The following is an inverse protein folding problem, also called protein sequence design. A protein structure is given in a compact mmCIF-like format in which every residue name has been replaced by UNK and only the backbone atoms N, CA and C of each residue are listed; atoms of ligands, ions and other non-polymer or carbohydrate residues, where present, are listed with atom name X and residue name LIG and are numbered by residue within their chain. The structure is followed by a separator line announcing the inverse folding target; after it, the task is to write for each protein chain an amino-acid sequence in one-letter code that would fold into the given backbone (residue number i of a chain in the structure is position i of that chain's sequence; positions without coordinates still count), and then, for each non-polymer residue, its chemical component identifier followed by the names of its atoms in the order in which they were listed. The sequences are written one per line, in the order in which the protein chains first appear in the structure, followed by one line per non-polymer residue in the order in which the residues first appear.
data_IF_114833344055
#
_entry.id   IF_114833344055
#
_cell.length_a   1.000
_cell.length_b   1.000
_cell.length_c   1.000
_cell.angle_alpha   90.00
_cell.angle_beta   90.00
_cell.angle_gamma   90.00
#
_symmetry.space_group_name_H-M   'P 1'
#
loop_
_entity.id
_entity.type
_entity.pdbx_description
1 polymer ?
#
# COMPACT_ATOMS: atom_id res chain seq x y z
N UNK A 1 3.63 -9.60 -17.87
CA UNK A 1 3.94 -11.03 -18.44
C UNK A 1 2.79 -11.90 -18.29
N UNK A 2 2.48 -13.06 -18.70
CA UNK A 2 1.32 -13.97 -19.35
C UNK A 2 0.88 -15.06 -17.87
N UNK A 3 1.52 -14.94 -16.88
CA UNK A 3 1.32 -15.66 -15.31
C UNK A 3 2.13 -14.91 -14.40
N UNK A 4 1.76 -14.99 -13.27
CA UNK A 4 2.35 -14.68 -12.18
C UNK A 4 3.88 -15.56 -11.95
N UNK A 5 3.88 -16.12 -12.49
CA UNK A 5 5.37 -16.97 -12.43
C UNK A 5 6.64 -16.57 -13.18
N UNK A 6 5.94 -15.94 -14.14
CA UNK A 6 6.47 -15.46 -15.60
C UNK A 6 6.86 -13.62 -14.98
N UNK A 7 5.63 -12.97 -14.26
CA UNK A 7 6.35 -12.09 -13.24
C UNK A 7 6.67 -11.83 -12.31
N UNK A 8 7.04 -13.04 -11.82
CA UNK A 8 8.19 -13.63 -10.58
C UNK A 8 9.47 -13.04 -11.04
N UNK A 9 9.51 -14.12 -12.12
CA UNK A 9 10.68 -14.18 -12.49
C UNK A 9 11.51 -13.00 -13.45
N UNK A 10 10.77 -12.24 -13.57
CA UNK A 10 10.98 -10.75 -14.12
C UNK A 10 11.51 -10.04 -12.94
N UNK A 11 10.92 -9.79 -12.08
CA UNK A 11 11.04 -8.75 -10.59
C UNK A 11 12.46 -9.60 -10.19
N UNK A 12 12.40 -11.00 -9.92
CA UNK A 12 13.75 -11.58 -9.28
C UNK A 12 15.23 -11.25 -10.16
N UNK A 13 14.87 -11.03 -11.27
CA UNK A 13 16.06 -10.26 -11.99
C UNK A 13 16.98 -8.93 -11.66
N UNK A 14 15.75 -8.17 -11.42
CA UNK A 14 15.73 -6.68 -10.46
C UNK A 14 16.28 -6.93 -9.40
N UNK A 15 15.53 -7.91 -8.35
CA UNK A 15 15.92 -8.15 -6.87
C UNK A 15 16.85 -8.97 -6.32
N UNK A 16 17.85 -9.39 -7.50
CA UNK A 16 19.10 -10.08 -7.80
C UNK A 16 20.23 -9.05 -8.18
N UNK A 17 20.17 -8.58 -8.79
CA UNK A 17 20.95 -7.84 -9.80
C UNK A 17 21.41 -6.61 -8.94
N UNK A 18 20.28 -5.90 -7.96
CA UNK A 18 20.56 -4.77 -7.16
C UNK A 18 20.57 -4.75 -5.80
N UNK A 19 20.55 -6.46 -5.12
CA UNK A 19 20.31 -6.77 -4.41
C UNK A 19 19.08 -6.30 -3.22
N UNK A 20 18.19 -5.89 -3.72
CA UNK A 20 16.64 -5.32 -3.23
C UNK A 20 16.77 -6.08 -1.68
N UNK A 21 16.12 -5.38 -0.65
CA UNK A 21 15.92 -5.72 0.49
C UNK A 21 14.61 -5.36 0.72
N UNK A 22 13.83 -4.45 -0.06
CA UNK A 22 12.47 -4.28 -0.30
C UNK A 22 12.39 -4.02 -1.59
N UNK A 23 10.78 -4.72 -2.24
CA UNK A 23 9.64 -4.14 -2.76
C UNK A 23 8.49 -3.79 -2.50
N UNK A 24 7.98 -2.56 -3.62
CA UNK A 24 6.97 -2.20 -3.53
C UNK A 24 5.81 -2.68 -4.64
N UNK A 25 4.62 -3.11 -4.61
CA UNK A 25 3.84 -3.50 -5.09
C UNK A 25 2.91 -2.03 -5.64
N UNK A 26 3.00 -1.23 -6.42
CA UNK A 26 2.27 -0.02 -6.31
C UNK A 26 1.20 -0.11 -7.70
N UNK A 27 -0.51 -0.12 -6.71
CA UNK A 27 -1.36 -0.97 -7.86
C UNK A 27 -2.07 0.07 -7.95
N UNK A 28 -2.32 0.28 -9.12
CA UNK A 28 -3.29 2.29 -9.45
C UNK A 28 -3.96 2.21 -10.32
N UNK A 29 -4.76 3.25 -11.03
CA UNK A 29 -5.38 2.98 -12.05
C UNK A 29 -4.73 3.45 -13.56
N UNK A 30 -4.48 3.01 -14.61
CA UNK A 30 -5.95 2.25 -14.41
C UNK A 30 -5.49 0.61 -14.67
N UNK A 31 -4.26 -0.11 -13.67
CA UNK A 31 -3.52 -1.34 -14.33
C UNK A 31 -4.44 -2.54 -13.45
N UNK A 32 -4.88 -1.76 -11.94
CA UNK A 32 -5.22 -2.50 -10.75
C UNK A 32 -7.13 -2.74 -11.24
N UNK A 33 -7.51 -2.47 -12.50
CA UNK A 33 -8.70 -2.59 -12.74
C UNK A 33 -9.13 -4.01 -13.57
N UNK A 34 -7.79 -4.56 -13.87
CA UNK A 34 -7.69 -5.78 -14.85
C UNK A 34 -7.66 -7.03 -13.42
N UNK A 35 -8.92 -7.84 -13.67
CA UNK A 35 -8.97 -8.65 -12.83
C UNK A 35 -7.29 -9.57 -12.66
N UNK A 36 -6.64 -10.16 -14.33
CA UNK A 36 -6.02 -10.78 -14.38
C UNK A 36 -4.77 -10.29 -14.61
N UNK A 37 -4.60 -8.59 -14.59
CA UNK A 37 -3.25 -8.43 -13.89
C UNK A 37 -2.97 -8.38 -12.60
N UNK A 38 -4.15 -8.00 -11.37
CA UNK A 38 -4.48 -8.41 -10.26
C UNK A 38 -3.80 -9.76 -9.87
N UNK A 39 -4.24 -10.47 -10.41
CA UNK A 39 -4.11 -12.09 -10.02
C UNK A 39 -2.56 -12.25 -10.43
N UNK A 40 -2.50 -11.70 -11.14
CA UNK A 40 -0.77 -11.96 -11.41
C UNK A 40 0.58 -11.66 -10.69
N UNK A 41 0.26 -9.94 -10.50
CA UNK A 41 0.73 -9.32 -9.47
C UNK A 41 1.38 -9.90 -8.26
N UNK A 42 -0.20 -9.67 -7.86
CA UNK A 42 -0.63 -10.45 -6.49
C UNK A 42 0.06 -12.17 -6.21
N UNK A 43 -0.12 -13.02 -7.60
CA UNK A 43 0.58 -13.90 -7.46
C UNK A 43 2.14 -14.15 -7.78
N UNK A 44 2.89 -12.87 -8.33
CA UNK A 44 4.50 -12.77 -8.22
C UNK A 44 5.08 -12.25 -7.05
N UNK A 45 4.16 -11.14 -6.06
CA UNK A 45 4.80 -10.64 -5.07
C UNK A 45 4.50 -12.08 -4.12
N UNK A 46 3.70 -12.35 -3.77
CA UNK A 46 3.51 -13.97 -3.19
C UNK A 46 4.65 -15.01 -3.61
N UNK A 47 4.95 -15.31 -4.24
CA UNK A 47 6.10 -16.06 -5.13
C UNK A 47 7.86 -15.14 -4.64
N UNK A 48 8.17 -14.00 -4.75
CA UNK A 48 9.10 -13.24 -4.24
C UNK A 48 8.81 -13.46 -2.70
N UNK A 49 8.28 -13.25 -2.11
CA UNK A 49 8.44 -13.23 -0.57
C UNK A 49 8.36 -14.74 -0.17
N UNK A 50 8.18 -15.92 -0.83
CA UNK A 50 8.47 -17.22 -0.78
C UNK A 50 10.05 -17.31 -1.12
N UNK A 51 10.44 -17.09 -2.26
CA UNK A 51 11.52 -17.14 -2.83
C UNK A 51 13.19 -16.13 -2.31
N UNK A 52 12.65 -15.61 -1.27
CA UNK A 52 13.47 -14.52 -0.78
C UNK A 52 13.28 -14.04 0.56
N UNK A 53 14.00 -15.00 1.57
CA UNK A 53 13.67 -14.73 2.95
C UNK A 53 15.00 -13.51 3.40
N UNK A 54 13.86 -13.24 4.07
CA UNK A 54 13.91 -10.98 4.15
C UNK A 54 13.53 -10.03 3.77
N UNK A 55 13.16 -10.56 1.95
CA UNK A 55 12.94 -9.40 1.77
C UNK A 55 11.76 -8.53 1.53
N UNK A 56 11.34 -7.69 2.00
CA UNK A 56 10.19 -6.66 2.59
C UNK A 56 9.32 -6.75 1.41
N UNK A 57 8.38 -6.79 1.44
CA UNK A 57 7.37 -6.98 0.46
C UNK A 57 5.92 -6.25 0.94
N UNK A 58 5.74 -5.11 0.15
CA UNK A 58 4.09 -4.12 0.23
C UNK A 58 3.59 -4.22 -1.28
N UNK A 59 2.35 -3.91 -0.78
CA UNK A 59 1.47 -3.15 -1.96
C UNK A 59 0.53 -2.50 -1.35
N UNK A 60 0.98 -1.11 -2.21
CA UNK A 60 0.04 0.17 -2.05
C UNK A 60 -0.99 0.40 -3.44
N UNK A 61 -2.00 0.94 -2.65
CA UNK A 61 -3.18 1.23 -3.54
C UNK A 61 -3.78 2.97 -3.05
N UNK A 62 -4.74 3.02 -4.16
CA UNK A 62 -5.82 4.01 -3.95
C UNK A 62 -6.27 4.03 -2.82
N UNK A 63 -5.70 5.33 -1.95
CA UNK A 63 -7.33 5.53 -0.95
C UNK A 63 -9.09 6.58 -0.98
N UNK A 64 -9.27 6.22 -0.26
CA UNK A 64 -10.63 6.55 -0.06
C UNK A 64 -11.30 7.04 1.05
N UNK A 65 -11.73 7.98 1.52
CA UNK A 65 -12.52 7.95 2.59
C UNK A 65 -12.90 6.88 3.05
N UNK A 66 -13.56 5.82 2.87
CA UNK A 66 -13.71 4.41 3.08
C UNK A 66 -12.28 3.63 3.37
N UNK A 67 -11.39 4.20 3.38
CA UNK A 67 -9.63 3.69 3.35
C UNK A 67 -9.41 3.59 2.26
N UNK A 68 -10.20 2.21 1.30
CA UNK A 68 -9.77 2.21 0.06
C UNK A 68 -11.12 1.93 -1.02
N UNK A 69 -10.75 1.88 -2.82
CA UNK A 69 -11.78 1.71 -3.41
C UNK A 69 -11.69 0.68 -3.38
N UNK A 70 -13.21 0.17 -4.51
CA UNK A 70 -13.55 -1.05 -5.03
C UNK A 70 -12.36 -1.69 -5.54
N UNK A 71 -11.32 -1.27 -6.69
CA UNK A 71 -10.83 -2.30 -6.52
C UNK A 71 -9.70 -2.38 -5.86
N UNK A 72 -9.47 -1.79 -4.82
CA UNK A 72 -8.33 -2.18 -3.49
C UNK A 72 -8.96 -3.20 -3.07
N UNK A 73 -9.81 -2.94 -2.40
CA UNK A 73 -10.98 -4.14 -1.80
C UNK A 73 -10.97 -5.19 -2.59
N UNK A 74 -10.94 -5.43 -3.85
CA UNK A 74 -10.79 -6.86 -5.15
C UNK A 74 -9.34 -7.07 -4.57
N UNK A 75 -8.32 -6.34 -4.53
CA UNK A 75 -6.77 -6.66 -4.62
C UNK A 75 -6.92 -7.10 -3.14
N UNK A 76 -7.05 -7.23 -2.00
CA UNK A 76 -7.13 -7.76 -0.80
C UNK A 76 -8.02 -8.59 -0.77
N UNK A 77 -8.68 -8.95 -1.37
CA UNK A 77 -9.95 -10.64 -1.36
C UNK A 77 -9.17 -10.80 -2.26
N UNK A 78 -8.14 -10.90 -3.52
CA UNK A 78 -7.34 -11.59 -4.21
C UNK A 78 -6.68 -12.20 -3.67
N UNK A 79 -5.56 -11.21 -2.66
CA UNK A 79 -4.28 -11.37 -1.91
C UNK A 79 -4.95 -12.96 -0.85
N UNK A 80 -5.92 -13.09 0.30
CA UNK A 80 -6.55 -13.58 0.97
C UNK A 80 -7.00 -15.04 0.00
N UNK A 81 -7.60 -14.40 -1.15
CA UNK A 81 -7.86 -16.08 -2.10
C UNK A 81 -6.56 -16.83 -2.74
N UNK A 82 -5.21 -15.94 -2.95
CA UNK A 82 -4.31 -17.05 -2.66
C UNK A 82 -2.87 -17.47 -1.38
N UNK A 83 -3.61 -17.10 -0.59
CA UNK A 83 -3.07 -17.09 0.95
C UNK A 83 -1.64 -16.16 0.76
N UNK A 84 -1.98 -15.33 0.36
CA UNK A 84 -0.83 -14.13 0.29
C UNK A 84 -0.88 -13.03 1.90
N UNK A 85 -0.13 -13.03 2.27
CA UNK A 85 0.14 -12.04 3.38
C UNK A 85 1.27 -10.89 3.32
N UNK A 86 1.29 -9.88 2.77
CA UNK A 86 2.56 -9.52 2.20
C UNK A 86 3.01 -8.86 3.78
N UNK A 87 4.18 -7.96 3.83
CA UNK A 87 4.52 -7.31 4.99
C UNK A 87 3.67 -6.69 5.61
N UNK A 88 3.16 -5.31 4.38
CA UNK A 88 2.49 -4.38 4.45
C UNK A 88 1.25 -4.08 3.07
N UNK A 89 -0.10 -3.53 3.72
CA UNK A 89 -0.57 -2.80 2.39
C UNK A 89 -0.35 -1.24 3.40
N UNK A 90 -0.20 -0.79 1.85
CA UNK A 90 -0.68 0.67 2.36
C UNK A 90 -1.53 1.29 1.65
N UNK A 91 -2.15 2.38 1.92
CA UNK A 91 -2.83 3.26 0.95
C UNK A 91 -2.28 4.70 0.72
N UNK A 92 -2.85 5.20 -0.45
CA UNK A 92 -2.14 6.76 -0.60
C UNK A 92 -3.68 7.80 -1.08
N UNK A 93 -3.51 8.01 0.81
CA UNK A 93 -4.82 9.13 1.32
C UNK A 93 -4.57 10.67 0.71
N UNK A 94 -4.39 10.74 -0.52
CA UNK A 94 -4.49 11.63 -1.22
C UNK A 94 -5.14 11.66 -3.01
N UNK A 95 -5.54 12.82 -3.55
CA UNK A 95 -6.16 12.66 -5.13
C UNK A 95 -7.47 11.97 -5.10
N UNK A 96 -8.00 12.13 -3.46
CA UNK A 96 -9.69 11.10 -3.32
C UNK A 96 -10.37 12.71 -2.66
N UNK A 97 -9.70 13.57 -2.71
CA UNK A 97 -11.01 14.76 -1.44
C UNK A 97 -10.60 14.58 -0.42
N UNK A 98 -9.47 14.72 -0.10
CA UNK A 98 -9.13 14.73 1.00
C UNK A 98 -8.65 15.86 1.72
N UNK A 99 -8.92 16.55 2.96
CA UNK A 99 -8.73 18.00 3.48
C UNK A 99 -8.04 17.42 4.96
N UNK A 100 -6.47 17.43 4.76
CA UNK A 100 -5.26 17.66 5.63
C UNK A 100 -5.83 16.14 6.11
N UNK A 101 -4.74 16.39 7.38
CA UNK A 101 -4.59 15.31 7.69
C UNK A 101 -5.83 14.10 8.66
N UNK A 102 -6.76 14.76 9.20
CA UNK A 102 -7.90 14.34 9.84
C UNK A 102 -8.73 14.03 8.93
N UNK A 103 -8.72 13.61 7.88
CA UNK A 103 -9.22 13.21 6.19
C UNK A 103 -8.54 12.15 6.14
N UNK A 104 -7.16 11.72 6.15
CA UNK A 104 -6.43 11.09 6.09
C UNK A 104 -6.62 9.56 7.20
N UNK A 105 -5.82 10.58 8.29
CA UNK A 105 -6.22 9.36 9.30
C UNK A 105 -7.75 8.62 9.40
N UNK A 106 -8.85 9.39 9.18
CA UNK A 106 -10.05 8.67 9.12
C UNK A 106 -9.87 7.55 7.86
N UNK A 107 -9.08 7.85 7.07
CA UNK A 107 -9.03 6.95 6.08
C UNK A 107 -8.51 5.76 6.34
N UNK A 108 -7.33 5.91 7.46
CA UNK A 108 -6.41 4.63 7.90
C UNK A 108 -7.44 3.59 8.42
N UNK A 109 -7.82 4.41 9.15
CA UNK A 109 -9.31 3.68 10.23
C UNK A 109 -9.93 2.71 9.52
N UNK A 110 -10.46 3.33 8.90
CA UNK A 110 -11.34 2.40 7.96
C UNK A 110 -10.98 1.75 7.18
N UNK A 111 -9.40 1.79 6.57
CA UNK A 111 -8.69 0.76 6.00
C UNK A 111 -8.36 -0.17 6.67
N UNK A 112 -8.21 -0.14 7.94
CA UNK A 112 -7.69 -0.81 9.06
C UNK A 112 -8.76 -1.95 9.78
N UNK A 113 -10.61 -1.36 9.43
CA UNK A 113 -11.58 -2.76 9.64
C UNK A 113 -11.63 -2.98 8.39
N UNK A 114 -11.65 -2.73 7.34
CA UNK A 114 -10.99 -3.59 5.90
C UNK A 114 -10.16 -4.67 5.51
N UNK A 115 -8.72 -4.61 6.81
CA UNK A 115 -7.71 -5.27 6.77
C UNK A 115 -8.44 -6.58 7.63
N UNK A 116 -8.77 -6.29 8.86
CA UNK A 116 -9.29 -6.92 9.85
C UNK A 116 -11.05 -7.67 9.64
N UNK A 117 -12.15 -7.23 8.65
CA UNK A 117 -12.95 -7.84 7.99
C UNK A 117 -12.33 -8.98 6.94
N UNK A 118 -11.23 -8.64 5.93
CA UNK A 118 -10.99 -9.32 5.14
C UNK A 118 -9.96 -10.28 5.76
N UNK A 119 -9.07 -9.98 6.35
CA UNK A 119 -7.93 -11.47 7.03
C UNK A 119 -8.39 -12.28 8.53
N UNK A 120 -9.99 -11.45 8.82
CA UNK A 120 -9.99 -11.46 10.55
C UNK A 120 -9.21 -11.53 11.28
N UNK A 121 -8.04 -10.43 10.70
CA UNK A 121 -6.99 -9.92 11.81
C UNK A 121 -7.52 -9.34 13.04
N UNK A 122 -7.24 -9.39 14.88
CA UNK A 122 -6.99 -8.11 15.54
C UNK A 122 -6.98 -6.92 14.84
N UNK A 123 -7.65 -5.79 15.51
CA UNK A 123 -6.86 -4.66 15.24
C UNK A 123 -5.47 -4.15 15.14
N UNK A 124 -4.85 -4.25 16.47
CA UNK A 124 -3.42 -4.12 16.35
C UNK A 124 -2.56 -5.08 15.39
N UNK A 125 -3.00 -6.65 15.16
CA UNK A 125 -2.68 -7.08 13.84
C UNK A 125 -2.43 -6.13 12.20
N UNK A 126 -4.01 -5.73 12.37
CA UNK A 126 -4.35 -4.72 11.07
C UNK A 126 -3.31 -3.44 10.94
N UNK A 127 -3.42 -3.08 11.80
CA UNK A 127 -2.00 -1.96 12.06
C UNK A 127 -0.98 -2.20 11.84
N UNK A 128 -0.34 -3.31 12.35
CA UNK A 128 0.74 -4.09 12.20
C UNK A 128 1.16 -4.30 10.49
N UNK A 129 0.24 -4.64 9.57
CA UNK A 129 -0.18 -4.57 8.62
C UNK A 129 -0.02 -3.42 7.57
N UNK A 130 -0.64 -2.05 8.12
CA UNK A 130 -1.20 -1.28 7.43
C UNK A 130 0.25 -0.14 7.15
N UNK A 131 -0.08 0.55 6.72
CA UNK A 131 1.05 1.63 5.67
C UNK A 131 0.51 2.78 5.48
N UNK A 132 0.83 4.11 4.94
CA UNK A 132 0.32 5.27 5.16
C UNK A 132 1.84 5.74 3.26
N UNK A 133 1.00 6.07 2.34
CA UNK A 133 1.93 6.79 1.58
C UNK A 133 1.02 8.09 0.89
N UNK A 134 2.07 9.27 1.77
CA UNK A 134 1.40 10.56 1.30
C UNK A 134 1.82 11.18 0.13
N UNK A 135 1.07 12.66 -0.21
CA UNK A 135 1.63 13.45 -1.08
C UNK A 135 2.25 14.77 -0.32
N UNK A 136 3.51 14.78 -0.25
CA UNK A 136 3.72 16.11 0.35
C UNK A 136 3.22 17.56 -0.77
N UNK A 137 2.82 18.46 0.27
CA UNK A 137 2.56 19.88 -0.61
C UNK A 137 1.25 19.39 -1.13
N UNK A 138 1.37 20.10 -2.58
CA UNK A 138 0.20 20.26 -3.59
C UNK A 138 0.02 19.29 -4.42
N UNK A 139 -1.47 17.97 -3.61
CA UNK A 139 -1.51 16.88 -4.62
C UNK A 139 -2.16 17.40 -6.39
N UNK A 140 -2.28 16.72 -6.75
CA UNK A 140 -2.78 16.73 -8.48
C UNK A 140 -4.03 17.36 -8.51
N UNK A 141 -4.96 17.02 -7.63
CA UNK A 141 -6.55 17.99 -7.92
C UNK A 141 -6.25 18.93 -7.02
N UNK A 142 -5.03 19.07 -6.17
CA UNK A 142 -4.86 20.14 -5.54
C UNK A 142 -5.11 20.86 -4.06
N UNK A 143 -4.79 19.31 -3.44
CA UNK A 143 -5.08 19.51 -1.71
C UNK A 143 -4.10 19.55 -1.45
N UNK A 144 -3.66 20.66 -0.43
CA UNK A 144 -2.75 20.95 0.35
C UNK A 144 -1.99 19.75 1.73
N UNK A 145 -1.03 19.55 1.46
CA UNK A 145 -0.62 18.99 2.82
C UNK A 145 0.52 19.43 3.26
N UNK A 146 0.66 19.92 4.56
CA UNK A 146 0.95 20.29 5.19
C UNK A 146 2.37 19.36 5.91
N UNK A 147 3.63 20.13 6.66
CA UNK A 147 4.60 19.23 7.24
C UNK A 147 3.72 19.40 8.53
N UNK A 148 2.88 20.27 9.38
CA UNK A 148 2.02 19.91 10.44
C UNK A 148 1.23 18.77 10.19
N UNK A 149 0.52 18.64 8.92
CA UNK A 149 -0.41 17.29 8.25
C UNK A 149 0.30 15.95 8.93
N UNK A 150 1.43 16.41 7.89
CA UNK A 150 2.21 15.04 8.24
C UNK A 150 2.79 14.26 9.43
N UNK A 151 2.95 15.58 10.39
CA UNK A 151 3.39 15.49 11.98
C UNK A 151 2.44 14.37 12.49
N UNK A 152 1.02 14.99 12.54
CA UNK A 152 -0.23 14.52 12.52
C UNK A 152 -0.31 13.16 12.61
N UNK A 153 -0.14 12.89 11.23
CA UNK A 153 -0.32 11.03 10.31
C UNK A 153 0.64 10.60 10.90
N UNK A 154 2.01 10.81 11.12
CA UNK A 154 2.83 9.93 12.06
C UNK A 154 2.75 9.89 13.41
N UNK A 155 2.10 10.72 14.26
CA UNK A 155 1.64 10.50 15.17
C UNK A 155 0.73 9.66 15.33
N UNK A 156 -0.46 9.56 14.49
CA UNK A 156 -1.03 8.47 14.60
C UNK A 156 -0.49 6.95 14.28
N UNK A 157 -0.05 7.68 13.01
CA UNK A 157 0.77 5.63 12.76
C UNK A 157 1.78 5.36 14.04
N UNK A 158 2.34 6.01 14.57
CA UNK A 158 3.16 5.53 16.08
C UNK A 158 2.21 5.50 17.02
N UNK A 159 1.21 5.89 17.26
CA UNK A 159 0.41 5.36 18.17
C UNK A 159 -0.19 4.19 17.70
N UNK A 160 -0.18 3.85 16.88
CA UNK A 160 -1.29 2.43 16.33
C UNK A 160 -0.37 1.33 15.67
N UNK A 161 1.27 1.67 16.50
CA UNK A 161 2.14 0.89 15.74
C UNK A 161 1.79 0.41 14.43
N UNK A 162 2.01 0.83 13.68
CA UNK A 162 1.56 1.06 11.85
C UNK A 162 3.17 0.59 11.63
N UNK A 163 3.10 -0.12 10.45
CA UNK A 163 4.53 -0.91 9.76
C UNK A 163 4.82 0.05 8.89
N UNK A 164 4.49 1.02 8.19
CA UNK A 164 4.91 1.68 7.04
C UNK A 164 4.52 2.99 7.17
N UNK A 165 5.36 3.88 7.05
CA UNK A 165 5.02 5.29 6.32
C UNK A 165 5.82 5.97 5.11
N UNK A 166 5.42 7.03 4.01
CA UNK A 166 5.97 7.07 3.40
C UNK A 166 5.20 8.14 2.68
N UNK A 167 5.99 8.97 1.54
CA UNK A 167 5.66 9.87 1.01
C UNK A 167 6.02 10.32 -0.65
N UNK A 168 5.50 10.52 -1.66
CA UNK A 168 5.03 10.88 -2.92
C UNK A 168 5.88 12.89 -2.68
N UNK A 169 6.90 12.78 -2.96
CA UNK A 169 8.42 12.15 -3.05
C UNK A 169 9.30 13.05 -2.76
N UNK A 170 10.47 12.27 -2.72
CA UNK A 170 12.31 13.63 -2.04
C UNK A 170 12.24 14.60 -2.98
N UNK A 171 11.84 14.11 -4.21
CA UNK A 171 12.23 15.10 -5.28
C UNK A 171 11.20 16.56 -5.27
N UNK A 172 10.22 16.25 -4.56
CA UNK A 172 9.31 17.46 -4.30
C UNK A 172 10.05 18.14 -2.77
N UNK A 173 10.22 17.40 -2.25
CA UNK A 173 11.03 17.49 -1.03
C UNK A 173 11.75 19.11 -0.94
N UNK A 174 11.72 19.56 -0.93
CA UNK A 174 12.51 21.26 -1.44
C UNK A 174 12.03 22.28 -0.72
N UNK A 175 11.01 22.53 0.11
CA UNK A 175 10.42 24.00 1.16
C UNK A 175 10.17 23.12 2.23
#
# INVERSE_FOLDING_TARGET
CSDAASTAAAYQQVITKYGLHAIDFDLEEPEYENTAAIKNEIGAARILQQNNPGLYVSVTTAGTADGTGWFGKQMLLEAKAQGFTPNNFSIMPFDGGFNGAASQTSALTNFNKILQSTFGWSEATAYAHEGFSGMNGRSDPGEIFTQADFQTVLDYATSHNMDRFTFWSLNRDRQ
#
